data_IF_636209204711
#
_entry.id   IF_636209204711
#
_cell.length_a   1.000
_cell.length_b   1.000
_cell.length_c   1.000
_cell.angle_alpha   90.00
_cell.angle_beta   90.00
_cell.angle_gamma   90.00
#
_symmetry.space_group_name_H-M   'P 1'
#
loop_
_entity.id
_entity.type
_entity.pdbx_description
1 polymer ?
#
# COMPACT_ATOMS: atom_id res chain seq x y z
N UNK A 1 4.26 -3.56 -20.15
CA UNK A 1 3.43 -2.76 -19.79
C UNK A 1 2.39 -2.06 -20.70
N UNK A 2 1.38 -1.53 -20.15
CA UNK A 2 0.07 -0.70 -20.90
C UNK A 2 0.45 0.60 -20.76
N UNK A 3 0.60 1.97 -21.64
CA UNK A 3 1.38 3.39 -21.20
C UNK A 3 0.56 3.81 -20.43
N UNK A 4 0.77 4.75 -19.48
CA UNK A 4 0.12 5.62 -18.41
C UNK A 4 -0.48 6.02 -19.24
N UNK A 5 -2.16 6.12 -18.60
CA UNK A 5 -3.48 6.60 -18.87
C UNK A 5 -4.27 6.92 -17.85
N UNK A 6 -4.86 8.39 -17.64
CA UNK A 6 -5.75 8.80 -16.74
C UNK A 6 -7.26 7.83 -17.37
N UNK A 7 -8.06 7.24 -16.49
CA UNK A 7 -9.55 6.94 -16.68
C UNK A 7 -10.57 7.59 -16.33
N UNK A 8 -11.53 7.78 -17.39
CA UNK A 8 -12.74 9.01 -17.29
C UNK A 8 -13.30 8.24 -15.74
N UNK A 9 -14.49 8.47 -15.49
CA UNK A 9 -15.29 8.30 -14.32
C UNK A 9 -16.01 6.87 -14.70
N UNK A 10 -16.70 6.28 -15.70
CA UNK A 10 -17.18 5.41 -16.23
C UNK A 10 -16.18 3.85 -16.30
N UNK A 11 -14.75 4.43 -16.85
CA UNK A 11 -14.17 3.45 -16.53
C UNK A 11 -12.76 3.12 -15.49
N UNK A 12 -12.99 4.29 -14.42
CA UNK A 12 -12.61 4.37 -12.84
C UNK A 12 -13.85 3.49 -12.52
N UNK A 13 -15.07 3.27 -12.50
CA UNK A 13 -15.99 2.83 -11.35
C UNK A 13 -15.94 1.29 -12.28
N UNK A 14 -15.31 0.58 -13.54
CA UNK A 14 -15.52 -0.34 -13.81
C UNK A 14 -13.65 -1.17 -12.97
N UNK A 15 -13.20 -0.29 -12.97
CA UNK A 15 -11.67 -0.71 -12.57
C UNK A 15 -11.83 -0.99 -11.35
N UNK A 16 -12.47 -0.30 -10.29
CA UNK A 16 -12.69 -0.48 -8.83
C UNK A 16 -13.46 -1.57 -8.81
N UNK A 17 -14.56 -1.70 -9.85
CA UNK A 17 -15.43 -2.90 -9.22
C UNK A 17 -14.75 -4.50 -10.07
N UNK A 18 -14.01 -3.83 -10.89
CA UNK A 18 -13.28 -5.74 -10.46
C UNK A 18 -12.45 -5.76 -10.19
N UNK A 19 -11.72 -4.66 -9.38
CA UNK A 19 -10.58 -5.16 -8.70
C UNK A 19 -10.85 -5.09 -6.90
N UNK A 20 -12.31 -4.87 -6.80
CA UNK A 20 -13.66 -5.26 -5.52
C UNK A 20 -14.32 -6.78 -5.59
N UNK A 21 -14.10 -7.29 -7.29
CA UNK A 21 -14.43 -8.48 -7.17
C UNK A 21 -13.89 -9.60 -6.07
N UNK A 22 -14.76 -10.40 -5.35
CA UNK A 22 -14.04 -11.38 -4.77
C UNK A 22 -13.15 -12.60 -5.37
N UNK A 23 -12.75 -13.05 -5.25
CA UNK A 23 -11.67 -13.98 -5.13
C UNK A 23 -11.09 -13.47 -6.85
N UNK A 24 -10.90 -12.10 -7.00
CA UNK A 24 -9.72 -11.67 -7.90
C UNK A 24 -8.89 -10.76 -7.46
N UNK A 25 -7.62 -11.14 -6.94
CA UNK A 25 -6.46 -10.47 -7.07
C UNK A 25 -6.02 -9.67 -7.73
N UNK A 26 -4.80 -9.09 -7.46
CA UNK A 26 -3.99 -8.57 -8.20
C UNK A 26 -3.42 -9.81 -9.99
N UNK A 27 -3.17 -10.76 -9.82
CA UNK A 27 -2.84 -11.49 -10.98
C UNK A 27 -3.77 -12.00 -11.58
N UNK A 28 -4.99 -12.12 -11.05
CA UNK A 28 -6.20 -12.50 -11.74
C UNK A 28 -6.77 -11.14 -12.43
N UNK A 29 -6.64 -10.13 -11.58
CA UNK A 29 -7.23 -8.33 -12.40
C UNK A 29 -6.28 -8.20 -13.49
N UNK A 30 -4.66 -9.07 -13.95
CA UNK A 30 -4.00 -7.94 -14.81
C UNK A 30 -4.36 -9.47 -15.71
N UNK A 31 -4.70 -10.55 -15.90
CA UNK A 31 -4.83 -11.74 -16.42
C UNK A 31 -6.15 -10.97 -17.23
N UNK A 32 -7.68 -10.62 -16.85
CA UNK A 32 -8.53 -10.40 -17.14
C UNK A 32 -8.59 -9.11 -17.46
N UNK A 33 -8.02 -8.46 -17.39
CA UNK A 33 -7.49 -7.05 -18.56
C UNK A 33 -6.50 -7.18 -19.93
N UNK A 34 -5.34 -8.24 -19.92
CA UNK A 34 -4.68 -8.76 -20.70
C UNK A 34 -5.79 -9.70 -21.74
N UNK A 35 -6.49 -10.18 -21.40
CA UNK A 35 -7.85 -11.22 -22.13
C UNK A 35 -9.04 -10.03 -22.75
N UNK A 36 -9.24 -9.18 -21.81
CA UNK A 36 -10.77 -8.85 -22.35
C UNK A 36 -10.35 -6.70 -22.49
N UNK A 37 -8.89 -6.79 -22.74
CA UNK A 37 -8.60 -5.47 -23.24
C UNK A 37 -9.47 -3.78 -22.03
N UNK A 38 -10.66 -4.14 -21.36
CA UNK A 38 -11.07 -3.00 -20.59
C UNK A 38 -11.45 -4.03 -19.20
N UNK A 39 -11.72 -2.91 -18.29
CA UNK A 39 -12.30 -3.54 -17.01
C UNK A 39 -13.73 -4.36 -17.24
N UNK A 40 -14.56 -3.07 -18.05
CA UNK A 40 -16.21 -3.34 -18.28
C UNK A 40 -16.04 -4.44 -19.10
N UNK A 41 -15.23 -4.91 -20.02
CA UNK A 41 -15.68 -6.16 -20.99
C UNK A 41 -15.23 -7.47 -20.06
N UNK A 42 -14.33 -7.28 -19.41
CA UNK A 42 -13.54 -8.11 -18.17
C UNK A 42 -14.87 -8.59 -17.07
N UNK A 43 -15.85 -7.49 -16.87
CA UNK A 43 -16.84 -7.90 -15.88
C UNK A 43 -17.63 -7.98 -17.22
N UNK A 44 -17.97 -8.17 -18.42
CA UNK A 44 -19.32 -8.58 -18.78
C UNK A 44 -19.17 -9.90 -19.20
N UNK A 45 -17.23 -10.13 -19.04
CA UNK A 45 -17.02 -11.83 -19.08
C UNK A 45 -17.00 -12.57 -17.88
N UNK A 46 -17.27 -12.15 -16.68
CA UNK A 46 -17.40 -13.07 -15.54
C UNK A 46 -18.23 -13.92 -15.20
N UNK A 47 -19.19 -13.79 -15.64
CA UNK A 47 -20.76 -14.84 -15.40
C UNK A 47 -20.14 -16.21 -16.35
N UNK A 48 -19.40 -15.96 -17.74
CA UNK A 48 -19.12 -17.14 -18.77
C UNK A 48 -18.38 -17.89 -17.68
N UNK A 49 -16.98 -17.07 -16.96
CA UNK A 49 -15.78 -17.72 -16.63
C UNK A 49 -16.38 -18.34 -15.44
N UNK A 50 -16.88 -17.68 -14.24
CA UNK A 50 -17.55 -18.13 -13.20
C UNK A 50 -18.41 -19.69 -13.78
N UNK A 51 -19.20 -19.85 -14.46
CA UNK A 51 -19.69 -21.29 -15.26
C UNK A 51 -18.71 -22.62 -15.49
N UNK A 52 -17.33 -21.82 -16.11
CA UNK A 52 -16.28 -22.53 -16.48
C UNK A 52 -15.56 -22.71 -15.27
N UNK A 53 -15.79 -22.53 -14.20
CA UNK A 53 -14.33 -22.46 -13.16
C UNK A 53 -14.91 -24.22 -12.46
N UNK A 54 -14.13 -25.02 -12.95
CA UNK A 54 -14.24 -26.20 -12.32
C UNK A 54 -14.08 -26.13 -10.41
N UNK A 55 -13.56 -25.26 -9.76
CA UNK A 55 -13.31 -24.59 -8.37
C UNK A 55 -14.38 -24.73 -7.68
N UNK A 56 -15.32 -24.12 -8.15
CA UNK A 56 -16.65 -23.31 -7.35
C UNK A 56 -16.24 -22.19 -7.17
N UNK A 57 -15.20 -21.45 -7.75
CA UNK A 57 -15.20 -20.11 -7.04
C UNK A 57 -16.10 -18.90 -8.25
N UNK A 58 -16.81 -18.15 -7.48
CA UNK A 58 -17.75 -17.58 -8.17
C UNK A 58 -16.99 -16.41 -8.03
N UNK A 59 -17.33 -15.39 -9.46
CA UNK A 59 -16.46 -14.19 -9.68
C UNK A 59 -18.02 -13.18 -9.77
N UNK A 60 -18.95 -12.93 -8.74
CA UNK A 60 -19.48 -11.84 -8.41
C UNK A 60 -19.06 -10.83 -8.29
N UNK A 61 -18.88 -9.55 -9.32
CA UNK A 61 -18.94 -8.21 -8.73
C UNK A 61 -19.72 -7.37 -8.31
N UNK A 62 -19.70 -6.76 -6.95
CA UNK A 62 -20.16 -6.19 -6.41
C UNK A 62 -21.15 -5.19 -7.02
N UNK A 63 -22.11 -4.67 -6.72
CA UNK A 63 -23.15 -3.40 -6.99
C UNK A 63 -21.95 -2.37 -7.98
N UNK A 64 -22.86 -1.87 -8.52
CA UNK A 64 -22.63 -0.46 -8.96
C UNK A 64 -22.45 0.47 -8.11
N UNK A 65 -23.26 0.71 -7.21
CA UNK A 65 -24.20 1.27 -6.25
C UNK A 65 -23.14 1.57 -5.33
N UNK A 66 -22.56 0.31 -4.68
CA UNK A 66 -21.34 -0.04 -3.48
C UNK A 66 -20.01 0.73 -4.28
N UNK A 67 -20.03 0.69 -5.50
CA UNK A 67 -18.65 1.03 -5.89
C UNK A 67 -18.39 2.50 -5.94
N UNK A 68 -19.75 3.44 -6.48
CA UNK A 68 -20.46 5.03 -6.83
C UNK A 68 -20.20 5.29 -5.15
N UNK A 69 -20.64 4.37 -3.72
CA UNK A 69 -20.71 4.65 -2.80
C UNK A 69 -19.49 4.77 -2.61
N UNK A 70 -18.55 3.94 -2.76
CA UNK A 70 -16.65 3.53 -2.22
C UNK A 70 -16.52 5.51 -2.71
N UNK A 71 -16.28 5.48 -3.90
CA UNK A 71 -15.86 6.40 -4.78
C UNK A 71 -16.04 7.76 -3.92
N UNK A 72 -17.33 8.04 -3.42
CA UNK A 72 -17.78 9.19 -3.13
C UNK A 72 -17.48 9.25 -1.62
N UNK A 73 -17.52 8.30 -0.82
CA UNK A 73 -17.25 8.60 0.69
C UNK A 73 -15.81 9.05 0.47
N UNK A 74 -14.77 8.76 -0.73
CA UNK A 74 -13.33 8.06 -0.28
C UNK A 74 -13.05 10.03 -0.69
N UNK A 75 -13.51 11.00 -1.79
CA UNK A 75 -13.37 11.88 -2.58
C UNK A 75 -14.06 12.27 -1.13
N UNK A 76 -15.21 12.10 -0.76
CA UNK A 76 -15.95 13.35 0.51
C UNK A 76 -14.59 13.20 2.16
N UNK A 77 -13.77 12.42 2.07
CA UNK A 77 -12.71 12.17 3.13
C UNK A 77 -11.73 12.93 2.81
N UNK A 78 -11.83 13.12 1.14
CA UNK A 78 -10.49 13.82 0.99
C UNK A 78 -9.21 13.08 0.21
N UNK A 79 -9.61 11.72 0.14
CA UNK A 79 -8.76 11.02 0.01
C UNK A 79 -9.23 10.64 -2.06
N UNK A 80 -7.98 9.89 -2.50
CA UNK A 80 -8.21 9.74 -3.85
C UNK A 80 -8.06 8.25 -4.11
N UNK A 81 -8.77 7.46 -4.75
CA UNK A 81 -8.20 6.06 -5.32
C UNK A 81 -7.74 6.16 -6.86
N UNK A 82 -6.95 5.63 -6.67
CA UNK A 82 -5.69 5.69 -7.89
C UNK A 82 -5.51 4.46 -8.99
N UNK A 83 -6.00 4.35 -9.95
CA UNK A 83 -5.54 3.28 -10.57
C UNK A 83 -4.17 2.51 -11.27
N UNK A 84 -3.49 1.70 -11.68
CA UNK A 84 -2.08 1.38 -11.74
C UNK A 84 -1.87 1.99 -13.02
N UNK A 85 -3.30 1.85 -13.77
CA UNK A 85 -2.67 2.44 -15.34
C UNK A 85 -2.64 4.09 -15.27
N UNK A 86 -2.91 4.86 -14.10
CA UNK A 86 -2.67 5.94 -14.36
C UNK A 86 -1.36 6.97 -13.92
N UNK A 87 -1.38 7.71 -14.39
CA UNK A 87 -0.35 8.62 -14.03
C UNK A 87 0.29 8.98 -12.73
N UNK A 88 -0.65 8.98 -12.13
CA UNK A 88 -0.80 9.40 -10.06
C UNK A 88 -0.30 8.30 -8.99
N UNK A 89 -0.36 6.78 -10.36
CA UNK A 89 0.13 5.77 -9.37
C UNK A 89 2.11 5.65 -9.35
N UNK A 90 2.10 5.52 -8.12
CA UNK A 90 3.63 5.51 -7.71
C UNK A 90 4.51 4.77 -8.41
N UNK A 91 5.65 4.77 -9.25
CA UNK A 91 6.48 4.26 -10.66
C UNK A 91 6.70 3.30 -9.66
N UNK A 92 7.70 2.95 -8.62
CA UNK A 92 8.00 2.14 -7.88
C UNK A 92 7.22 0.99 -7.81
N UNK A 93 5.79 1.05 -7.42
CA UNK A 93 4.68 0.51 -6.64
C UNK A 93 4.20 -0.02 -7.91
N UNK A 94 4.60 0.38 -8.97
CA UNK A 94 3.87 0.08 -10.61
C UNK A 94 4.97 -0.95 -11.27
N UNK A 95 6.20 -0.91 -10.91
CA UNK A 95 7.30 -1.88 -11.14
C UNK A 95 6.84 -3.42 -10.46
N UNK A 96 5.97 -3.57 -9.64
CA UNK A 96 5.86 -4.46 -9.00
C UNK A 96 4.99 -5.81 -9.68
N UNK A 97 5.12 -7.01 -9.98
CA UNK A 97 4.58 -8.13 -10.69
C UNK A 97 4.06 -8.60 -9.76
N UNK A 98 2.34 -8.53 -9.99
CA UNK A 98 1.62 -7.41 -10.21
C UNK A 98 1.51 -6.46 -9.26
N UNK A 99 1.24 -5.38 -9.72
CA UNK A 99 1.37 -4.53 -8.90
C UNK A 99 -0.24 -4.08 -8.13
N UNK A 100 -0.42 -3.75 -7.12
CA UNK A 100 -1.98 -3.49 -6.10
C UNK A 100 -2.58 -2.45 -7.88
N UNK A 101 -4.14 -3.37 -7.92
CA UNK A 101 -4.94 -2.52 -9.25
C UNK A 101 -4.88 -1.21 -9.02
N UNK A 102 -5.57 -0.65 -7.63
CA UNK A 102 -5.94 0.13 -6.99
C UNK A 102 -5.53 0.34 -5.85
N UNK A 103 -4.67 1.36 -5.61
CA UNK A 103 -3.98 2.40 -4.32
C UNK A 103 -4.84 3.77 -3.64
N UNK A 104 -5.71 3.81 -2.49
CA UNK A 104 -5.95 4.53 -2.24
C UNK A 104 -4.74 5.60 -1.63
N UNK A 105 -4.87 7.29 -1.62
CA UNK A 105 -3.78 7.62 -1.14
C UNK A 105 -4.81 9.10 -0.17
N UNK A 106 -4.01 9.36 0.53
CA UNK A 106 -4.81 10.71 1.51
C UNK A 106 -3.23 11.47 2.04
N UNK A 107 -3.37 12.73 1.43
CA UNK A 107 -2.10 13.13 1.52
C UNK A 107 -1.11 14.25 0.50
N UNK A 108 -0.17 13.80 0.63
CA UNK A 108 0.78 14.53 -0.76
C UNK A 108 1.25 13.33 -1.73
N UNK A 109 0.71 13.45 -2.50
CA UNK A 109 0.92 12.43 -3.45
C UNK A 109 2.52 12.61 -4.33
N UNK A 110 2.84 13.62 -4.25
CA UNK A 110 3.83 13.31 -4.81
C UNK A 110 5.29 13.23 -4.13
N UNK A 111 4.68 12.91 -2.82
CA UNK A 111 6.25 12.04 -2.07
C UNK A 111 6.40 10.84 -2.55
N UNK A 112 5.48 9.83 -3.38
CA UNK A 112 5.62 8.90 -3.92
C UNK A 112 6.44 9.17 -5.07
N UNK A 113 6.82 9.71 -6.28
CA UNK A 113 7.23 10.07 -7.10
C UNK A 113 9.04 10.59 -6.78
N UNK A 114 9.10 10.88 -5.59
CA UNK A 114 10.67 10.93 -4.47
C UNK A 114 11.43 9.77 -4.45
N UNK A 115 12.47 9.93 -4.29
CA UNK A 115 13.47 8.85 -3.82
C UNK A 115 12.60 8.26 -2.57
N UNK A 116 12.57 6.81 -2.22
CA UNK A 116 12.07 6.61 -1.03
C UNK A 116 12.46 5.30 -0.03
N UNK A 117 12.83 5.27 0.80
CA UNK A 117 13.08 3.95 1.52
C UNK A 117 12.56 3.43 2.60
N UNK A 118 12.02 2.41 2.97
CA UNK A 118 11.51 1.52 3.66
C UNK A 118 12.28 1.42 4.86
N UNK A 119 11.65 1.56 6.42
CA UNK A 119 12.49 1.78 7.48
C UNK A 119 11.46 0.88 8.34
N UNK A 120 11.63 -0.27 8.83
CA UNK A 120 10.66 -1.34 9.85
C UNK A 120 11.31 -1.89 10.75
N UNK A 121 10.74 -2.47 11.23
CA UNK A 121 11.16 -3.24 12.57
C UNK A 121 10.38 -3.56 13.85
N UNK A 122 10.73 -4.03 15.12
CA UNK A 122 10.19 -4.28 16.01
C UNK A 122 8.59 -3.46 16.88
N UNK A 123 7.43 -3.89 16.73
CA UNK A 123 6.32 -2.95 17.51
C UNK A 123 7.03 -2.70 19.02
N UNK A 124 8.06 -3.94 19.97
CA UNK A 124 8.03 -3.72 21.17
C UNK A 124 9.54 -3.39 20.85
N UNK A 125 9.93 -2.12 20.24
CA UNK A 125 11.34 -2.12 19.87
C UNK A 125 12.27 -1.55 21.49
N UNK A 126 13.43 -1.81 21.44
CA UNK A 126 14.20 -1.25 22.81
C UNK A 126 14.77 0.21 22.58
N UNK A 127 15.11 1.26 23.60
CA UNK A 127 14.97 2.10 23.42
C UNK A 127 16.45 2.78 22.20
N UNK A 128 17.50 1.73 22.48
CA UNK A 128 18.29 2.07 21.85
C UNK A 128 17.91 1.94 19.81
N UNK A 129 17.12 1.24 19.62
CA UNK A 129 16.33 1.04 18.59
C UNK A 129 15.04 1.69 17.72
N UNK A 130 14.70 2.23 18.98
CA UNK A 130 13.79 3.74 18.74
C UNK A 130 14.56 4.84 18.00
N UNK A 131 15.78 4.80 18.72
CA UNK A 131 16.86 6.00 18.84
C UNK A 131 17.26 6.03 17.44
N UNK A 132 17.68 4.70 17.10
CA UNK A 132 18.02 4.84 15.80
C UNK A 132 17.39 4.69 14.70
N UNK A 133 16.36 4.03 14.50
CA UNK A 133 15.06 4.87 13.83
C UNK A 133 14.61 5.80 13.59
N UNK A 134 14.65 6.80 14.54
CA UNK A 134 14.57 8.33 14.36
C UNK A 134 16.21 8.77 13.54
N UNK A 135 16.91 8.21 13.96
CA UNK A 135 18.50 9.19 13.68
C UNK A 135 18.50 8.59 11.91
N UNK A 136 17.81 7.48 11.54
CA UNK A 136 18.25 6.93 10.14
C UNK A 136 17.29 7.79 9.40
N UNK A 137 15.82 7.90 10.04
CA UNK A 137 14.96 8.61 9.32
C UNK A 137 15.39 10.28 8.96
N UNK A 138 15.28 10.89 10.04
CA UNK A 138 16.01 11.96 9.67
C UNK A 138 17.55 12.16 8.89
N UNK A 139 18.33 11.28 9.20
CA UNK A 139 19.66 11.27 8.11
C UNK A 139 18.87 11.48 6.57
N UNK A 140 18.44 10.05 6.51
CA UNK A 140 17.63 9.75 5.12
C UNK A 140 16.89 11.35 4.44
N UNK A 141 15.77 11.67 5.10
CA UNK A 141 14.94 12.92 4.70
C UNK A 141 16.10 13.97 4.63
N UNK A 142 16.87 14.42 5.40
CA UNK A 142 18.34 14.87 5.09
C UNK A 142 18.76 15.29 3.55
N UNK A 143 18.78 13.84 3.27
CA UNK A 143 19.76 13.67 2.02
C UNK A 143 18.54 13.47 0.66
N UNK A 144 16.77 13.65 1.48
CA UNK A 144 16.15 14.00 0.19
C UNK A 144 15.50 12.37 0.01
N UNK A 145 15.26 11.93 0.65
CA UNK A 145 14.77 10.64 0.78
C UNK A 145 13.13 10.21 1.43
N UNK A 146 12.15 9.93 0.94
CA UNK A 146 11.02 10.09 2.33
C UNK A 146 10.80 8.82 2.67
N UNK A 147 10.93 8.64 3.75
CA UNK A 147 10.33 7.40 4.58
C UNK A 147 9.29 6.62 4.20
N UNK A 148 9.50 5.54 3.67
CA UNK A 148 8.01 4.65 3.64
C UNK A 148 8.12 3.37 5.29
N UNK A 149 6.99 3.56 6.04
CA UNK A 149 6.77 2.35 7.24
C UNK A 149 5.32 2.17 7.40
N UNK A 150 5.02 1.53 7.98
CA UNK A 150 3.67 0.56 8.33
C UNK A 150 2.51 1.43 9.89
N UNK A 151 2.85 2.25 9.86
CA UNK A 151 2.40 3.35 11.15
C UNK A 151 2.24 2.19 12.01
N UNK A 152 3.23 0.89 12.70
CA UNK A 152 2.67 -0.05 13.41
C UNK A 152 3.76 0.74 14.61
N UNK A 153 3.31 0.28 15.71
CA UNK A 153 3.72 0.56 17.04
C UNK A 153 5.64 0.34 17.05
N UNK A 154 6.71 1.12 17.69
CA UNK A 154 7.68 0.75 17.83
C UNK A 154 8.48 1.45 16.82
N UNK A 155 9.53 0.79 15.72
CA UNK A 155 10.71 1.62 14.64
C UNK A 155 9.57 2.26 13.73
N UNK A 156 8.36 1.95 13.51
CA UNK A 156 7.51 2.32 12.10
C UNK A 156 7.28 3.67 12.71
N UNK A 157 6.40 4.08 14.13
CA UNK A 157 6.20 4.72 14.80
C UNK A 157 7.28 6.00 14.84
N UNK A 158 8.11 5.73 15.15
CA UNK A 158 9.08 6.48 15.20
C UNK A 158 9.93 6.89 13.74
N UNK A 159 10.29 6.18 12.75
CA UNK A 159 10.56 6.57 11.70
C UNK A 159 9.47 7.61 11.06
N UNK A 160 8.56 7.25 11.08
CA UNK A 160 7.49 8.35 10.66
C UNK A 160 7.52 9.65 11.00
N UNK A 161 7.52 9.47 12.90
CA UNK A 161 7.55 10.97 13.36
C UNK A 161 8.79 11.63 13.17
N UNK A 162 9.93 11.03 13.05
CA UNK A 162 11.22 11.84 12.51
C UNK A 162 11.23 12.42 11.47
N UNK A 163 10.50 11.50 10.23
CA UNK A 163 10.38 11.95 8.66
C UNK A 163 9.12 13.03 8.21
N UNK A 164 8.26 13.25 9.32
CA UNK A 164 7.57 14.67 9.30
C UNK A 164 7.78 15.84 8.34
N UNK A 165 8.67 16.10 8.66
CA UNK A 165 9.54 17.19 7.86
C UNK A 165 9.60 17.58 6.69
N UNK A 166 10.47 16.47 6.25
CA UNK A 166 11.28 15.96 5.43
C UNK A 166 10.45 14.91 4.40
N UNK A 167 9.21 14.37 4.59
CA UNK A 167 8.60 13.39 3.44
C UNK A 167 8.42 12.21 4.19
N UNK A 168 7.41 11.58 4.82
CA UNK A 168 7.04 10.34 5.08
C UNK A 168 5.30 9.51 4.42
N UNK A 169 5.62 8.32 3.95
CA UNK A 169 4.42 7.40 3.42
C UNK A 169 4.09 6.30 4.36
N UNK A 170 2.64 6.41 5.03
CA UNK A 170 2.47 5.61 5.62
C UNK A 170 1.61 4.24 4.86
N UNK A 171 2.20 3.47 4.86
CA UNK A 171 1.09 2.63 4.08
C UNK A 171 0.20 1.22 5.29
N UNK A 172 -1.13 1.56 5.15
CA UNK A 172 -2.20 0.79 6.13
C UNK A 172 -2.60 -0.55 5.44
N UNK A 173 -2.59 -1.34 6.58
CA UNK A 173 -3.18 -2.82 6.24
C UNK A 173 -5.26 -2.49 6.65
N UNK A 174 -5.40 -1.62 6.66
CA UNK A 174 -7.34 -1.73 6.73
C UNK A 174 -7.03 -0.09 5.34
N UNK A 175 -8.54 0.42 5.53
CA UNK A 175 -9.08 1.21 4.46
C UNK A 175 -8.19 2.69 5.48
N UNK A 176 -8.03 3.64 4.48
CA UNK A 176 -7.17 4.68 4.96
C UNK A 176 -8.39 5.91 6.02
N UNK A 177 -9.78 5.66 6.07
CA UNK A 177 -10.45 5.90 6.94
C UNK A 177 -10.19 5.37 8.68
N UNK A 178 -10.06 4.30 8.51
CA UNK A 178 -9.14 3.57 9.87
C UNK A 178 -7.98 3.24 10.12
N UNK A 179 -7.70 4.06 11.36
CA UNK A 179 -6.44 4.41 11.83
C UNK A 179 -6.09 2.75 13.01
N UNK A 180 -4.88 2.41 12.63
CA UNK A 180 -4.69 1.10 13.68
C UNK A 180 -3.42 1.24 13.73
N UNK A 181 -2.58 0.81 14.46
CA UNK A 181 -2.84 1.24 16.00
C UNK A 181 -3.73 2.44 16.35
N UNK A 182 -4.79 2.27 17.20
CA UNK A 182 -5.19 3.91 18.04
C UNK A 182 -3.95 5.05 18.66
N UNK A 183 -3.33 4.03 19.44
CA UNK A 183 -2.26 4.79 19.91
C UNK A 183 -1.72 5.64 18.74
N UNK A 184 -1.50 5.93 17.34
CA UNK A 184 -1.08 6.38 16.43
C UNK A 184 -1.92 7.38 15.49
N UNK A 185 -3.28 7.85 16.63
CA UNK A 185 -4.30 8.77 15.95
C UNK A 185 -3.75 10.19 15.50
N UNK A 186 -2.92 10.72 16.76
CA UNK A 186 -2.40 11.53 16.88
C UNK A 186 -1.30 11.89 15.63
N UNK A 187 -0.36 11.02 15.39
CA UNK A 187 0.63 10.58 14.17
C UNK A 187 0.18 10.20 13.12
N UNK A 188 -1.16 9.72 12.82
CA UNK A 188 -1.47 9.68 11.65
C UNK A 188 -2.53 10.94 11.06
N UNK A 189 -2.71 11.65 11.73
CA UNK A 189 -3.51 13.01 11.66
C UNK A 189 -2.29 14.02 11.18
N UNK A 190 -1.21 13.97 11.77
CA UNK A 190 0.19 14.79 11.27
C UNK A 190 0.91 13.99 10.10
N UNK A 191 0.24 12.75 9.67
CA UNK A 191 1.13 12.20 8.19
C UNK A 191 -0.17 12.85 7.33
N UNK A 192 -1.04 12.71 7.28
CA UNK A 192 -2.18 12.95 6.88
C UNK A 192 -2.47 14.36 6.20
N UNK A 193 -1.48 15.45 7.00
CA UNK A 193 -1.71 16.90 6.77
C UNK A 193 -0.17 17.16 6.22
N UNK A 194 0.50 16.64 6.04
CA UNK A 194 2.11 17.18 5.65
C UNK A 194 2.80 15.65 4.81
N UNK A 195 2.15 14.58 4.81
CA UNK A 195 2.59 13.23 4.72
C UNK A 195 1.74 12.65 3.52
N UNK A 196 2.04 11.34 3.54
CA UNK A 196 1.30 10.43 2.94
C UNK A 196 0.75 8.99 3.14
N UNK A 197 -0.92 9.07 3.27
CA UNK A 197 -1.20 7.94 3.66
C UNK A 197 -1.47 6.85 2.49
N UNK A 198 -1.51 5.60 2.61
CA UNK A 198 -1.67 4.96 1.33
C UNK A 198 -2.10 3.82 1.48
N UNK A 199 -3.10 3.07 0.86
CA UNK A 199 -3.64 1.37 1.23
C UNK A 199 -4.10 1.21 -0.34
N UNK A 200 -4.39 -0.39 -0.41
CA UNK A 200 -5.06 -0.99 -1.31
C UNK A 200 -6.53 -1.66 -0.61
N UNK A 201 -6.39 -1.03 0.46
CA UNK A 201 -8.22 -1.86 1.24
C UNK A 201 -9.27 -1.24 0.58
N UNK A 202 -10.45 -1.41 0.80
CA UNK A 202 -11.42 -0.65 0.43
C UNK A 202 -12.43 0.19 1.58
N UNK A 203 -12.63 1.18 1.06
CA UNK A 203 -12.77 2.95 1.84
C UNK A 203 -14.38 1.77 3.14
N UNK A 204 -13.91 2.22 4.46
CA UNK A 204 -14.67 1.56 5.73
C UNK A 204 -13.90 0.53 5.92
N UNK A 205 -13.15 -0.39 4.95
CA UNK A 205 -12.40 -1.48 5.54
C UNK A 205 -11.77 -1.84 7.20
N UNK A 206 -11.93 -2.32 7.64
CA UNK A 206 -11.59 -2.91 8.67
C UNK A 206 -10.47 -3.99 8.72
N UNK A 207 -9.53 -3.57 8.82
CA UNK A 207 -8.23 -4.49 8.90
C UNK A 207 -7.91 -5.80 9.95
N UNK A 208 -7.67 -6.96 9.53
CA UNK A 208 -7.47 -8.07 10.38
C UNK A 208 -6.12 -8.58 10.35
N UNK A 209 -5.64 -9.57 10.97
CA UNK A 209 -4.53 -9.85 11.04
C UNK A 209 -3.42 -10.47 10.41
N UNK A 210 -4.49 -10.80 9.09
CA UNK A 210 -3.93 -11.35 7.94
C UNK A 210 -3.86 -10.44 6.76
N UNK A 211 -4.32 -8.99 7.19
CA UNK A 211 -3.93 -7.52 5.92
C UNK A 211 -2.41 -7.41 6.47
N UNK A 212 -1.99 -7.43 7.62
CA UNK A 212 -0.84 -6.43 8.42
C UNK A 212 1.07 -7.46 6.98
N UNK A 213 0.78 -8.79 7.28
CA UNK A 213 2.04 -9.19 5.92
C UNK A 213 1.46 -8.94 4.25
N UNK A 214 -0.01 -8.69 4.17
CA UNK A 214 -0.42 -8.78 3.03
C UNK A 214 0.28 -7.41 2.31
N UNK A 215 -0.23 -6.50 3.26
CA UNK A 215 0.73 -4.97 2.96
C UNK A 215 1.68 -4.57 3.16
N UNK A 216 2.51 -5.71 3.74
CA UNK A 216 3.92 -5.47 3.67
C UNK A 216 4.95 -5.18 2.48
N UNK A 217 4.39 -5.99 0.82
CA UNK A 217 4.95 -5.81 -0.07
C UNK A 217 4.27 -4.53 -0.82
N UNK A 218 3.65 -3.55 -0.02
CA UNK A 218 3.53 -2.38 -0.37
C UNK A 218 4.46 -1.26 -0.28
N UNK A 219 4.91 -1.77 1.07
CA UNK A 219 5.97 -0.64 1.74
C UNK A 219 6.92 -0.83 1.13
N UNK A 220 7.31 -2.00 0.69
CA UNK A 220 8.93 -2.66 -0.09
C UNK A 220 8.47 -2.26 -1.82
N UNK A 221 7.28 -2.12 -2.16
CA UNK A 221 6.95 -2.12 -3.34
C UNK A 221 7.55 -0.68 -3.93
N UNK A 222 6.99 0.36 -2.41
CA UNK A 222 6.79 1.59 -2.97
C UNK A 222 8.69 2.42 -2.32
N UNK A 223 9.73 1.33 -2.26
CA UNK A 223 10.96 1.80 -1.40
C UNK A 223 11.67 1.34 -2.76
N UNK A 224 13.05 2.14 -2.13
CA UNK A 224 14.14 1.86 -3.29
C UNK A 224 14.87 0.82 -2.69
N UNK A 225 15.00 0.71 -1.00
CA UNK A 225 15.87 -0.16 -0.02
C UNK A 225 15.01 -0.47 0.77
N UNK A 226 15.07 -1.37 1.99
CA UNK A 226 14.51 -1.38 3.67
C UNK A 226 15.59 -1.60 4.16
N UNK A 227 15.52 -0.76 5.09
CA UNK A 227 16.32 -1.02 6.75
C UNK A 227 15.51 -1.45 7.66
N UNK A 228 15.96 -2.85 7.93
CA UNK A 228 15.52 -3.32 9.40
C UNK A 228 16.06 -2.84 10.25
N UNK A 229 15.71 -1.94 11.05
CA UNK A 229 16.23 -1.71 12.61
C UNK A 229 16.60 -2.39 13.99
N UNK A 230 15.29 -3.36 13.66
CA UNK A 230 15.11 -4.39 15.17
C UNK A 230 14.51 -5.42 14.53
N UNK A 231 14.36 -6.71 14.84
CA UNK A 231 13.42 -7.83 14.14
C UNK A 231 14.27 -8.96 15.55
N UNK A 232 12.99 -9.50 15.80
CA UNK A 232 13.14 -10.89 16.74
C UNK A 232 12.71 -11.72 15.54
N UNK A 233 13.23 -12.87 15.55
CA UNK A 233 13.64 -14.35 15.10
C UNK A 233 12.14 -14.23 14.57
N UNK A 234 11.10 -14.02 14.58
CA UNK A 234 9.58 -14.18 14.06
C UNK A 234 8.87 -12.78 14.19
N UNK A 235 9.62 -11.97 14.07
CA UNK A 235 9.07 -10.71 13.14
C UNK A 235 8.54 -10.22 12.51
N UNK A 236 7.28 -9.74 12.08
CA UNK A 236 6.80 -9.25 10.59
C UNK A 236 7.86 -8.26 10.14
N UNK A 237 8.76 -8.05 10.42
CA UNK A 237 9.99 -6.78 9.85
C UNK A 237 10.47 -7.62 8.74
N UNK A 238 10.85 -8.90 9.62
CA UNK A 238 11.11 -10.48 8.58
C UNK A 238 10.76 -10.13 7.45
N UNK A 239 9.54 -10.59 7.03
CA UNK A 239 8.74 -10.49 5.91
C UNK A 239 8.75 -9.45 4.78
N UNK A 240 8.69 -8.26 5.57
CA UNK A 240 9.29 -7.52 4.89
C UNK A 240 10.65 -7.32 4.33
N UNK A 241 11.55 -7.48 4.93
CA UNK A 241 12.99 -8.36 4.37
C UNK A 241 13.06 -9.15 3.29
N UNK A 242 12.35 -10.11 3.35
CA UNK A 242 12.20 -11.25 2.74
C UNK A 242 11.59 -10.69 1.50
N UNK A 243 10.79 -9.87 1.07
CA UNK A 243 9.54 -9.44 -0.10
C UNK A 243 10.70 -8.28 0.01
N UNK A 244 11.32 -7.83 0.17
CA UNK A 244 11.77 -6.71 -0.41
C UNK A 244 13.00 -7.06 -1.16
N UNK A 245 13.39 -8.51 -1.05
CA UNK A 245 14.76 -8.98 -1.67
C UNK A 245 13.70 -9.90 -2.98
N UNK A 246 12.91 -10.16 -2.51
CA UNK A 246 11.97 -10.88 -3.92
C UNK A 246 11.71 -9.59 -4.98
N UNK A 247 11.18 -8.68 -4.31
CA UNK A 247 11.18 -7.42 -5.33
C UNK A 247 12.17 -6.64 -6.04
N UNK A 248 13.72 -7.51 -5.92
CA UNK A 248 14.99 -6.58 -6.22
C UNK A 248 15.25 -5.53 -5.60
N UNK A 249 14.95 -5.21 -4.32
CA UNK A 249 15.50 -4.26 -3.10
C UNK A 249 16.46 -4.22 -2.31
N UNK A 250 17.07 -3.61 -2.26
CA UNK A 250 18.44 -3.37 -1.23
C UNK A 250 17.71 -3.46 0.00
N UNK A 251 18.30 -5.06 0.51
CA UNK A 251 17.79 -4.68 2.41
C UNK A 251 19.34 -5.19 3.23
N UNK A 252 18.64 -3.86 4.02
CA UNK A 252 19.80 -3.65 4.67
C UNK A 252 19.63 -3.75 6.08
N UNK A 253 20.19 -4.26 7.35
CA UNK A 253 20.24 -4.54 8.78
C UNK A 253 20.75 -3.95 9.54
N UNK A 254 20.58 -3.44 10.45
CA UNK A 254 21.26 -2.67 11.65
C UNK A 254 21.98 -3.32 12.57
N UNK A 255 23.04 -3.81 12.63
CA UNK A 255 23.65 -4.68 13.87
C UNK A 255 23.59 -5.00 15.18
N UNK A 256 23.05 -5.59 15.78
CA UNK A 256 22.88 -5.86 17.40
C UNK A 256 24.03 -6.28 17.91
N UNK A 257 23.98 -6.00 19.07
CA UNK A 257 24.88 -6.91 19.96
C UNK A 257 24.26 -8.69 20.70
N UNK A 258 24.77 -9.16 20.61
CA UNK A 258 24.35 -10.66 20.85
C UNK A 258 23.65 -10.58 22.44
#
# INVERSE_FOLDING_TARGET
>A
MSPARALNDAERLDWVRLARTPNIGPVTFFQLIRKFKSAGAALDGLPELTRKSRRGRELVPPDVSDIKHELDRTRKYGAHIIASCEPAYPPLLKALDPPPPVLTALGKLDLAANPTVAIVGARNASAAGRKLARDMASALGGAGYATVSGLALGIDGEAHAASLGTGTIAVLGGAVDHVYPPQHDRLYAEIAAQGLIVSESPFGYRATAKDFPRRNRIITGLSRGVVVVEAAERSGSLISARMGAEQGRDVMAVPGSP
#
